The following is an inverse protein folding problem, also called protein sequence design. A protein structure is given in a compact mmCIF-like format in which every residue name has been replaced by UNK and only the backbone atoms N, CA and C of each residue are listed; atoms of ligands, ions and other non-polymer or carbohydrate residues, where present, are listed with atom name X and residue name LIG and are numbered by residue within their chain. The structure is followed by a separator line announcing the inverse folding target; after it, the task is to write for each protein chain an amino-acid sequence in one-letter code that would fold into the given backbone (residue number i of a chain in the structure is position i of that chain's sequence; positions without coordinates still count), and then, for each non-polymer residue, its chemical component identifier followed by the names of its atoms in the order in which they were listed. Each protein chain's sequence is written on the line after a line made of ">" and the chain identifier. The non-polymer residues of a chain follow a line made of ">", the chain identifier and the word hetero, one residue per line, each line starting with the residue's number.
data_IF_750317542244
#
_entry.id   IF_750317542244
#
_cell.length_a   1.000
_cell.length_b   1.000
_cell.length_c   1.000
_cell.angle_alpha   90.00
_cell.angle_beta   90.00
_cell.angle_gamma   90.00
#
_symmetry.space_group_name_H-M   'P 1'
#
loop_
_entity.id
_entity.type
_entity.pdbx_description
1 polymer ?
#
# COMPACT_ATOMS: atom_id res chain seq x y z
N UNK A 1 32.60 62.82 6.66
CA UNK A 1 33.66 62.02 7.38
C UNK A 1 33.05 61.99 8.80
N UNK A 2 33.41 60.80 9.27
CA UNK A 2 34.19 59.93 10.88
C UNK A 2 33.41 60.53 11.92
N UNK A 3 32.95 59.90 13.20
CA UNK A 3 33.38 58.76 13.32
C UNK A 3 32.56 58.04 14.39
N UNK A 4 32.06 56.79 14.35
CA UNK A 4 31.66 55.77 15.45
C UNK A 4 31.95 56.28 16.37
N UNK A 5 31.59 55.41 17.80
CA UNK A 5 31.89 54.84 18.73
C UNK A 5 30.43 54.46 19.98
N UNK A 6 30.83 53.23 20.26
CA UNK A 6 30.20 52.71 21.49
C UNK A 6 28.81 53.24 22.01
N UNK A 7 27.93 51.70 22.80
CA UNK A 7 28.70 51.22 23.81
C UNK A 7 27.91 50.03 24.05
N UNK A 8 28.20 48.88 25.31
CA UNK A 8 27.29 47.83 25.51
C UNK A 8 26.93 47.69 26.93
N UNK A 9 25.16 46.86 26.63
CA UNK A 9 25.21 46.59 28.31
C UNK A 9 24.02 47.04 28.98
N UNK A 10 22.87 46.23 29.27
CA UNK A 10 21.24 46.62 29.69
C UNK A 10 21.03 45.41 30.06
N UNK A 11 21.35 44.80 30.80
CA UNK A 11 20.47 43.71 31.97
C UNK A 11 19.92 44.06 32.77
N UNK A 12 18.60 44.09 32.51
CA UNK A 12 17.34 44.21 33.83
C UNK A 12 16.89 43.09 33.92
N UNK A 13 16.74 42.79 35.99
CA UNK A 13 16.28 41.50 36.15
C UNK A 13 15.27 42.28 37.38
N UNK A 14 14.15 42.01 37.37
CA UNK A 14 13.14 42.49 38.59
C UNK A 14 11.67 41.76 37.99
N UNK A 15 10.80 40.66 38.32
CA UNK A 15 10.60 40.30 39.73
C UNK A 15 9.67 40.90 40.60
N UNK A 16 8.94 40.26 41.52
CA UNK A 16 7.84 40.57 42.53
C UNK A 16 6.17 40.70 41.03
N UNK A 17 4.51 40.11 41.11
CA UNK A 17 4.00 39.89 42.36
C UNK A 17 2.88 38.86 41.53
N UNK A 18 1.89 38.67 42.81
CA UNK A 18 2.40 37.59 44.25
C UNK A 18 1.11 36.75 43.87
N UNK A 19 1.03 35.93 45.13
CA UNK A 19 -0.31 35.39 46.19
C UNK A 19 -1.43 34.75 45.36
N UNK A 20 -1.71 33.36 45.22
CA UNK A 20 -2.64 32.48 45.74
C UNK A 20 -3.56 33.01 45.62
N UNK A 21 -4.75 31.88 45.35
CA UNK A 21 -6.15 32.01 45.72
C UNK A 21 -6.38 30.03 45.66
N UNK A 22 -6.74 29.87 47.46
CA UNK A 22 -6.66 28.29 47.29
C UNK A 22 -8.47 27.96 47.36
N UNK A 23 -8.39 27.41 46.43
CA UNK A 23 -9.80 26.78 45.92
C UNK A 23 -9.52 24.86 46.01
N UNK A 24 -10.97 24.02 46.50
CA UNK A 24 -10.77 22.89 46.57
C UNK A 24 -11.54 22.07 45.24
N UNK A 25 -10.44 21.75 44.41
CA UNK A 25 -10.95 20.86 42.86
C UNK A 25 -11.17 19.63 43.24
N UNK A 26 -11.87 18.91 43.51
CA UNK A 26 -12.45 17.58 44.31
C UNK A 26 -11.54 17.09 42.28
N UNK A 27 -11.43 15.36 42.97
CA UNK A 27 -10.64 14.68 41.38
C UNK A 27 -11.70 13.99 40.45
N UNK A 28 -11.64 14.19 39.57
CA UNK A 28 -11.79 13.36 38.34
C UNK A 28 -10.67 12.82 37.29
N UNK A 29 -10.47 11.73 37.73
CA UNK A 29 -9.26 11.15 36.94
C UNK A 29 -8.53 10.85 35.64
N UNK A 30 -7.79 12.34 35.06
CA UNK A 30 -7.37 12.19 33.58
C UNK A 30 -6.26 10.80 33.76
N UNK A 31 -6.86 9.83 33.84
CA UNK A 31 -5.56 8.56 33.08
C UNK A 31 -5.27 8.84 31.84
N UNK A 32 -4.15 9.67 31.93
CA UNK A 32 -3.01 9.36 30.89
C UNK A 32 -2.34 8.22 30.60
N UNK A 33 -3.25 7.02 30.19
CA UNK A 33 -3.41 5.87 29.66
C UNK A 33 -2.94 6.47 28.49
N UNK A 34 -1.39 6.58 27.94
CA UNK A 34 -0.29 7.09 26.71
C UNK A 34 -0.79 5.56 26.31
N UNK A 35 -2.03 5.76 25.67
CA UNK A 35 -2.45 4.24 24.93
C UNK A 35 -1.46 4.37 23.67
N UNK A 36 -0.85 3.66 23.41
CA UNK A 36 0.32 3.35 22.57
C UNK A 36 -0.54 3.30 20.74
N UNK A 37 -1.05 3.96 20.49
CA UNK A 37 -1.88 4.12 19.38
C UNK A 37 -1.42 2.78 18.53
N UNK A 38 -1.88 1.38 17.94
CA UNK A 38 -1.23 0.71 17.39
C UNK A 38 -0.95 1.52 16.00
N UNK A 39 0.74 2.12 15.87
CA UNK A 39 1.12 2.47 14.05
C UNK A 39 0.07 1.88 13.20
N UNK A 40 -0.90 2.65 12.62
CA UNK A 40 -1.66 1.75 11.75
C UNK A 40 -0.52 1.52 11.00
N UNK A 41 -0.36 0.70 10.61
CA UNK A 41 0.68 -0.34 9.80
C UNK A 41 -0.23 -0.12 8.31
N UNK A 42 0.22 0.94 7.27
CA UNK A 42 -0.55 1.56 6.84
C UNK A 42 -0.98 0.43 5.39
N UNK A 43 -2.57 0.20 5.36
CA UNK A 43 -3.13 -1.01 5.62
C UNK A 43 -2.73 -1.89 4.43
N UNK A 44 -2.23 -2.63 3.78
CA UNK A 44 -1.88 -3.19 3.14
C UNK A 44 -2.93 -4.51 2.60
N UNK A 45 -3.15 -4.55 1.48
CA UNK A 45 -3.96 -5.50 0.79
C UNK A 45 -3.20 -6.83 0.36
N UNK A 46 -3.23 -7.57 1.12
CA UNK A 46 -2.40 -9.20 0.60
C UNK A 46 -2.56 -10.23 0.61
N UNK A 47 -2.18 -10.24 -1.06
CA UNK A 47 -2.45 -11.74 -2.11
C UNK A 47 -1.27 -12.51 -1.54
N UNK A 48 -1.82 -14.12 -1.22
CA UNK A 48 -1.29 -15.05 -0.99
C UNK A 48 -1.16 -15.97 -1.93
N UNK A 49 0.09 -16.77 -1.97
CA UNK A 49 0.21 -18.47 -2.99
C UNK A 49 -0.90 -19.70 -1.76
N UNK A 50 -1.72 -20.52 -2.49
CA UNK A 50 -1.97 -21.50 -2.36
C UNK A 50 -1.43 -22.59 -2.83
N UNK A 51 -0.32 -23.46 -2.62
CA UNK A 51 0.26 -24.72 -3.29
C UNK A 51 -1.06 -25.60 -3.18
N UNK A 52 -1.44 -25.63 -4.75
CA UNK A 52 -1.80 -26.61 -5.01
C UNK A 52 -1.28 -28.18 -5.65
N UNK A 53 -1.21 -29.16 -5.10
CA UNK A 53 -0.44 -30.59 -5.96
C UNK A 53 -0.78 -30.06 -7.24
N UNK A 54 0.05 -30.77 -8.22
CA UNK A 54 0.56 -30.18 -9.33
C UNK A 54 0.04 -30.93 -10.25
N UNK A 55 -1.33 -31.47 -10.30
CA UNK A 55 -2.34 -31.68 -11.39
C UNK A 55 -2.87 -30.51 -12.12
N UNK A 56 -2.68 -30.86 -12.94
CA UNK A 56 -3.32 -29.97 -14.08
C UNK A 56 -2.76 -28.90 -14.11
N UNK A 57 -1.65 -28.59 -15.61
CA UNK A 57 -1.36 -27.20 -15.54
C UNK A 57 -2.18 -26.84 -16.57
N UNK A 58 -3.16 -25.82 -16.05
CA UNK A 58 -4.35 -25.07 -17.06
C UNK A 58 -3.11 -24.32 -17.47
N UNK A 59 -2.69 -23.87 -18.60
CA UNK A 59 -2.14 -22.16 -19.41
C UNK A 59 -3.39 -21.62 -18.82
N UNK A 60 -2.64 -20.59 -18.57
CA UNK A 60 -2.96 -19.11 -18.10
C UNK A 60 -3.97 -18.84 -19.62
N UNK A 61 -5.23 -18.84 -19.43
CA UNK A 61 -5.99 -17.90 -20.43
C UNK A 61 -5.27 -16.69 -21.20
N UNK A 62 -5.27 -16.97 -22.42
CA UNK A 62 -5.09 -15.52 -23.48
C UNK A 62 -5.89 -14.69 -22.21
N UNK A 63 -6.14 -13.41 -22.19
CA UNK A 63 -7.13 -12.55 -21.87
C UNK A 63 -7.81 -12.59 -22.90
N UNK A 64 -9.20 -13.38 -23.67
CA UNK A 64 -10.13 -13.02 -24.30
C UNK A 64 -9.57 -11.14 -24.89
N UNK A 65 -10.88 -11.09 -25.75
CA UNK A 65 -11.33 -9.80 -26.01
C UNK A 65 -12.07 -9.07 -25.03
N UNK A 66 -11.83 -9.00 -23.52
CA UNK A 66 -12.21 -8.61 -22.48
C UNK A 66 -12.30 -7.30 -23.19
N UNK A 67 -13.66 -6.14 -22.83
CA UNK A 67 -13.36 -5.08 -22.82
C UNK A 67 -13.33 -4.73 -21.14
N UNK A 68 -12.02 -4.20 -20.96
CA UNK A 68 -11.33 -3.98 -19.55
C UNK A 68 -12.05 -3.28 -18.17
N UNK A 69 -12.18 -3.91 -17.38
CA UNK A 69 -13.60 -3.81 -16.74
C UNK A 69 -13.78 -2.71 -16.07
N UNK A 70 -14.92 -2.18 -15.66
CA UNK A 70 -14.93 -0.78 -15.16
C UNK A 70 -14.72 -0.50 -13.49
N UNK A 71 -13.94 0.64 -13.52
CA UNK A 71 -13.40 0.83 -12.38
C UNK A 71 -14.52 2.30 -11.72
N UNK A 72 -14.20 2.62 -10.60
CA UNK A 72 -14.76 3.86 -10.04
C UNK A 72 -14.21 4.69 -10.12
N UNK A 73 -12.63 5.12 -10.99
CA UNK A 73 -11.97 6.23 -10.56
C UNK A 73 -11.23 6.13 -12.08
N UNK A 74 -10.48 6.39 -12.89
CA UNK A 74 -9.10 6.32 -13.63
C UNK A 74 -8.10 6.86 -12.44
N UNK A 75 -6.98 5.85 -12.66
CA UNK A 75 -5.41 6.02 -12.22
C UNK A 75 -4.05 5.68 -12.92
N UNK A 76 -3.60 5.85 -12.26
CA UNK A 76 -2.12 5.69 -13.03
C UNK A 76 -0.61 4.85 -12.25
N UNK A 77 0.51 4.12 -13.13
CA UNK A 77 0.91 3.53 -12.11
C UNK A 77 2.79 3.53 -13.04
N UNK A 78 3.67 3.39 -12.72
CA UNK A 78 4.82 3.13 -12.70
C UNK A 78 5.84 1.93 -12.91
N UNK A 79 6.46 1.49 -13.55
CA UNK A 79 7.38 0.09 -13.62
C UNK A 79 8.19 0.33 -13.08
N UNK A 80 9.02 0.77 -11.63
CA UNK A 80 10.28 0.87 -11.64
C UNK A 80 11.50 -0.04 -11.80
N UNK A 81 12.50 0.26 -11.88
CA UNK A 81 13.81 -0.81 -13.18
C UNK A 81 13.74 -2.09 -12.11
N UNK A 82 13.54 -2.34 -11.02
CA UNK A 82 13.18 -4.19 -10.26
C UNK A 82 12.17 -4.99 -11.13
N UNK A 83 11.69 -4.43 -11.67
CA UNK A 83 10.28 -4.84 -12.70
C UNK A 83 10.56 -4.98 -13.93
N UNK A 84 11.67 -4.36 -14.63
CA UNK A 84 11.87 -4.59 -15.84
C UNK A 84 11.68 -5.94 -16.98
N UNK A 85 12.21 -6.75 -15.79
CA UNK A 85 12.04 -8.42 -16.70
C UNK A 85 10.77 -8.80 -16.80
N UNK A 86 9.57 -8.17 -16.05
CA UNK A 86 8.55 -8.59 -15.97
C UNK A 86 6.95 -7.47 -16.37
N UNK A 87 7.80 -6.54 -16.74
CA UNK A 87 7.24 -5.23 -17.64
C UNK A 87 5.99 -5.78 -18.49
N UNK A 88 6.22 -6.42 -18.95
CA UNK A 88 5.15 -6.75 -19.72
C UNK A 88 4.07 -7.71 -19.52
N UNK A 89 3.91 -8.72 -18.35
CA UNK A 89 3.15 -9.48 -17.58
C UNK A 89 2.31 -8.20 -17.03
N UNK A 90 3.13 -7.13 -16.12
CA UNK A 90 2.56 -5.80 -15.53
C UNK A 90 1.39 -5.32 -16.66
N UNK A 91 1.96 -4.81 -17.29
CA UNK A 91 1.59 -4.16 -18.52
C UNK A 91 -0.18 -5.25 -18.72
N UNK A 92 0.28 -6.59 -18.86
CA UNK A 92 -0.98 -7.02 -18.94
C UNK A 92 -2.14 -7.30 -17.63
N UNK A 93 -1.45 -7.65 -16.61
CA UNK A 93 -2.47 -7.08 -15.63
C UNK A 93 -3.33 -5.67 -15.27
N UNK A 94 -1.89 -4.75 -15.83
CA UNK A 94 -2.94 -3.17 -15.73
C UNK A 94 -3.65 -2.97 -16.76
N UNK A 95 -4.04 -3.87 -18.21
CA UNK A 95 -4.89 -3.64 -19.24
C UNK A 95 -6.14 -4.01 -18.71
N UNK A 96 -6.20 -4.73 -17.73
CA UNK A 96 -7.48 -5.23 -17.34
C UNK A 96 -8.62 -4.52 -16.85
N UNK A 97 -8.08 -3.74 -16.22
CA UNK A 97 -8.23 -2.40 -15.84
C UNK A 97 -8.64 -1.10 -16.54
N UNK A 98 -10.18 -0.71 -16.88
CA UNK A 98 -10.61 0.38 -17.32
C UNK A 98 -9.98 1.77 -17.19
N UNK A 99 -9.24 2.56 -17.85
CA UNK A 99 -8.41 3.83 -17.65
C UNK A 99 -7.77 3.62 -17.03
N UNK A 100 -7.16 2.65 -16.57
CA UNK A 100 -5.33 2.93 -15.54
C UNK A 100 -4.12 2.37 -16.89
N UNK A 101 -3.57 3.73 -16.80
CA UNK A 101 -2.39 3.83 -17.59
C UNK A 101 -1.09 3.73 -17.29
N UNK A 102 -0.38 3.60 -17.93
CA UNK A 102 1.49 3.55 -17.37
C UNK A 102 1.64 5.29 -17.65
N UNK A 103 2.51 5.78 -16.51
CA UNK A 103 3.05 7.04 -16.86
C UNK A 103 3.37 7.68 -15.02
N UNK A 104 3.03 8.67 -14.79
CA UNK A 104 3.34 9.13 -13.51
C UNK A 104 1.84 8.54 -12.12
N UNK A 105 1.97 7.96 -11.33
CA UNK A 105 1.43 7.50 -10.52
C UNK A 105 2.31 6.33 -9.42
N UNK A 106 1.34 5.14 -8.92
CA UNK A 106 1.78 4.38 -7.92
C UNK A 106 3.09 3.68 -8.44
N UNK A 107 4.02 3.53 -7.88
CA UNK A 107 5.19 2.54 -7.96
C UNK A 107 5.43 1.31 -7.54
N UNK A 108 5.44 0.45 -8.51
CA UNK A 108 5.52 -0.95 -8.71
C UNK A 108 6.42 -1.43 -8.51
N UNK A 109 6.98 -2.32 -7.39
CA UNK A 109 8.22 -2.47 -7.71
C UNK A 109 8.00 -4.21 -7.40
N UNK A 110 9.21 -4.63 -8.16
CA UNK A 110 9.11 -6.44 -8.21
C UNK A 110 10.63 -7.04 -6.70
N UNK A 111 9.75 -7.81 -6.22
CA UNK A 111 11.11 -8.63 -4.78
C UNK A 111 11.51 -9.80 -5.40
N UNK A 112 12.45 -10.49 -4.95
CA UNK A 112 12.93 -11.86 -5.10
C UNK A 112 12.83 -12.75 -3.92
N UNK A 113 11.55 -12.23 -3.22
CA UNK A 113 11.05 -13.12 -1.78
C UNK A 113 9.71 -12.81 -1.86
N UNK A 114 8.99 -13.44 -0.87
CA UNK A 114 7.75 -13.32 -0.34
C UNK A 114 7.88 -11.59 0.26
N UNK A 115 6.73 -11.22 0.28
CA UNK A 115 6.92 -9.81 0.95
C UNK A 115 6.04 -9.63 2.22
N UNK A 116 6.95 -9.00 3.16
CA UNK A 116 6.81 -9.15 4.40
C UNK A 116 5.84 -7.04 5.01
N UNK A 117 5.01 -7.25 6.13
CA UNK A 117 4.86 -5.82 6.65
C UNK A 117 3.37 -5.43 5.27
N UNK A 118 2.98 -6.61 4.83
CA UNK A 118 1.63 -6.17 4.13
C UNK A 118 0.36 -6.31 4.72
N UNK A 119 0.36 -7.34 5.76
CA UNK A 119 -0.87 -7.61 6.72
C UNK A 119 -0.44 -9.09 5.85
N UNK A 120 -1.41 -10.62 6.38
CA UNK A 120 -1.11 -11.76 5.80
C UNK A 120 -0.40 -12.69 6.53
N UNK A 121 -0.10 -13.90 6.31
CA UNK A 121 0.81 -14.87 6.49
C UNK A 121 2.26 -14.79 5.87
N UNK A 122 3.01 -15.44 5.91
CA UNK A 122 4.59 -16.22 5.31
C UNK A 122 4.52 -16.46 3.48
N UNK A 123 3.11 -16.63 3.04
CA UNK A 123 3.50 -16.64 1.65
C UNK A 123 2.94 -15.31 0.73
N UNK A 124 2.95 -14.31 1.05
CA UNK A 124 2.53 -12.79 0.66
C UNK A 124 3.19 -12.87 -0.19
N UNK A 125 2.84 -13.13 -1.99
CA UNK A 125 2.99 -12.91 -3.27
C UNK A 125 2.89 -11.07 -3.73
N UNK A 126 2.00 -10.58 -3.50
CA UNK A 126 1.23 -9.30 -4.29
C UNK A 126 1.43 -8.31 -2.61
N UNK A 127 1.28 -7.05 -3.15
CA UNK A 127 0.60 -6.27 -2.11
C UNK A 127 0.59 -5.02 -2.46
N UNK A 128 -0.31 -4.19 -2.24
CA UNK A 128 -0.96 -2.64 -2.80
C UNK A 128 -1.29 -2.17 -1.42
N UNK A 129 -0.54 -1.22 -0.87
CA UNK A 129 -0.55 -0.18 0.64
C UNK A 129 -1.42 0.99 0.18
N UNK A 130 -2.34 1.25 0.84
CA UNK A 130 -2.96 2.46 1.58
C UNK A 130 -3.84 2.74 -0.57
N UNK A 131 -4.50 1.75 -1.33
CA UNK A 131 -5.12 1.79 -2.08
C UNK A 131 -4.22 2.48 -3.41
N UNK A 132 -2.69 2.11 -3.74
CA UNK A 132 -2.11 2.29 -4.54
C UNK A 132 -1.15 3.73 -4.50
N UNK A 133 -0.55 3.59 -3.45
CA UNK A 133 0.66 4.26 -2.62
C UNK A 133 1.95 3.75 -2.84
N UNK A 134 1.92 2.46 -3.05
CA UNK A 134 2.55 1.47 -3.50
C UNK A 134 2.33 0.26 -3.87
N UNK A 135 2.82 -0.38 -4.78
CA UNK A 135 2.35 -1.77 -5.12
C UNK A 135 4.00 -2.73 -4.94
N UNK A 136 3.96 -4.07 -4.62
CA UNK A 136 5.27 -4.85 -4.59
C UNK A 136 4.42 -6.53 -4.90
N UNK A 137 5.74 -6.42 -6.19
CA UNK A 137 5.07 -7.73 -6.86
C UNK A 137 6.67 -8.95 -6.53
N UNK A 138 6.00 -10.46 -5.85
CA UNK A 138 7.23 -11.58 -6.35
C UNK A 138 6.88 -12.34 -7.08
N UNK A 139 7.23 -11.59 -8.47
CA UNK A 139 6.22 -12.21 -10.05
C UNK A 139 6.87 -13.52 -10.04
N UNK A 140 8.15 -14.16 -9.55
CA UNK A 140 8.45 -15.45 -9.26
C UNK A 140 8.12 -16.35 -8.75
N UNK A 141 7.06 -15.93 -7.40
CA UNK A 141 6.07 -17.00 -6.74
C UNK A 141 4.75 -17.59 -6.80
N UNK A 142 4.59 -16.88 -8.50
CA UNK A 142 2.85 -17.45 -8.81
C UNK A 142 3.22 -17.83 -10.15
N UNK A 143 2.41 -18.90 -10.50
CA UNK A 143 2.53 -19.09 -12.41
C UNK A 143 1.72 -18.12 -13.12
N UNK A 144 0.97 -17.24 -12.40
CA UNK A 144 0.33 -16.23 -13.63
C UNK A 144 0.72 -14.64 -13.10
N UNK A 145 1.75 -14.62 -13.32
CA UNK A 145 2.62 -13.04 -12.94
C UNK A 145 1.31 -12.03 -13.68
N UNK A 146 0.92 -12.29 -14.41
CA UNK A 146 -0.13 -11.20 -15.46
C UNK A 146 -1.80 -10.63 -14.67
N UNK A 147 -2.03 -12.06 -13.66
CA UNK A 147 -3.04 -12.36 -13.39
C UNK A 147 -2.82 -12.05 -11.41
N UNK A 148 -1.67 -12.16 -10.64
CA UNK A 148 -0.78 -11.30 -9.73
C UNK A 148 -0.88 -9.74 -10.03
N UNK A 149 -0.35 -9.07 -11.40
CA UNK A 149 -0.61 -7.69 -10.93
C UNK A 149 -1.55 -7.55 -11.64
N UNK A 150 -3.01 -8.40 -11.98
CA UNK A 150 -4.23 -7.42 -12.08
C UNK A 150 -4.46 -7.49 -10.98
N UNK A 151 -4.58 -8.20 -10.46
CA UNK A 151 -5.03 -8.25 -8.45
C UNK A 151 -4.58 -7.41 -7.64
N UNK A 152 -2.96 -6.80 -7.71
CA UNK A 152 -2.16 -6.16 -6.87
C UNK A 152 -3.28 -4.09 -7.65
N UNK A 153 -3.20 -4.63 -9.10
CA UNK A 153 -4.23 -3.39 -9.51
C UNK A 153 -5.11 -3.14 -9.07
N UNK A 154 -6.17 -4.10 -8.67
CA UNK A 154 -7.79 -4.25 -8.36
C UNK A 154 -7.62 -3.51 -6.89
N UNK A 155 -6.96 -3.70 -6.03
CA UNK A 155 -6.85 -2.81 -4.92
C UNK A 155 -6.27 -1.22 -4.58
N UNK A 156 -6.66 -1.07 -5.96
CA UNK A 156 -6.70 0.55 -6.13
C UNK A 156 -8.28 0.84 -5.75
N UNK A 157 -9.15 0.18 -5.99
CA UNK A 157 -10.45 0.10 -5.93
C UNK A 157 -11.36 -0.70 -5.02
N UNK A 158 -10.93 -1.66 -4.92
CA UNK A 158 -11.68 -3.25 -4.37
C UNK A 158 -10.82 -3.60 -3.64
N UNK A 159 -11.47 -4.45 -2.44
CA UNK A 159 -11.16 -5.73 -1.45
C UNK A 159 -11.03 -6.48 -2.20
N UNK A 160 -10.51 -7.76 -0.99
CA UNK A 160 -10.38 -8.92 -1.99
C UNK A 160 -12.03 -9.13 -1.98
N UNK A 161 -12.49 -10.32 -2.60
CA UNK A 161 -13.66 -11.02 -2.70
C UNK A 161 -13.76 -12.20 -2.05
N UNK A 162 -15.19 -12.91 -2.54
CA UNK A 162 -15.27 -14.43 -1.42
C UNK A 162 -14.91 -15.28 -2.84
N UNK A 163 -14.13 -15.19 -3.58
CA UNK A 163 -13.62 -16.74 -4.47
C UNK A 163 -12.23 -16.74 -3.78
N UNK A 164 -12.28 -18.62 -4.01
CA UNK A 164 -11.23 -18.65 -3.09
C UNK A 164 -9.72 -18.30 -3.41
N UNK A 165 -9.71 -18.65 -5.35
CA UNK A 165 -8.49 -18.55 -6.15
C UNK A 165 -8.79 -17.62 -7.15
N UNK A 166 -7.56 -16.51 -7.20
CA UNK A 166 -7.59 -15.34 -8.61
C UNK A 166 -7.98 -16.62 -9.86
N UNK A 167 -8.42 -15.93 -10.79
CA UNK A 167 -8.91 -16.25 -11.98
C UNK A 167 -9.25 -15.24 -12.91
N UNK A 168 -9.60 -15.22 -14.51
CA UNK A 168 -9.62 -14.01 -15.05
C UNK A 168 -11.21 -14.13 -15.74
N UNK A 169 -11.91 -14.94 -15.32
CA UNK A 169 -13.33 -15.09 -15.43
C UNK A 169 -14.52 -13.69 -14.82
N UNK A 170 -13.74 -12.78 -14.34
CA UNK A 170 -14.46 -11.92 -13.63
C UNK A 170 -13.39 -11.00 -13.15
N UNK A 171 -13.70 -9.57 -12.91
CA UNK A 171 -12.89 -8.53 -12.06
C UNK A 171 -12.94 -8.90 -10.31
N UNK A 172 -14.58 -9.86 -10.47
CA UNK A 172 -14.16 -10.56 -8.77
C UNK A 172 -13.47 -11.76 -8.46
N UNK A 173 -13.27 -12.12 -9.58
CA UNK A 173 -12.69 -13.19 -9.34
C UNK A 173 -11.49 -13.13 -9.13
N UNK A 174 -10.80 -12.10 -10.44
CA UNK A 174 -9.38 -11.42 -9.87
C UNK A 174 -9.12 -11.57 -8.65
N UNK A 175 -10.02 -10.54 -8.06
CA UNK A 175 -9.94 -10.38 -6.81
C UNK A 175 -9.84 -10.94 -5.30
N UNK A 176 -10.09 -12.70 -5.88
CA UNK A 176 -9.87 -13.45 -4.89
C UNK A 176 -8.57 -13.36 -4.33
N UNK A 177 -8.31 -13.67 -2.72
CA UNK A 177 -7.29 -13.71 -1.95
C UNK A 177 -6.06 -14.07 -2.24
N UNK A 178 -6.17 -15.43 -3.09
CA UNK A 178 -4.88 -16.69 -3.15
C UNK A 178 -4.57 -16.77 -4.78
N UNK A 179 -3.67 -16.80 -5.05
CA UNK A 179 -3.18 -17.15 -6.35
C UNK A 179 -3.39 -18.71 -6.07
N UNK A 180 -3.70 -19.45 -7.47
CA UNK A 180 -3.69 -20.79 -6.74
C UNK A 180 -2.82 -21.74 -7.93
N UNK A 181 -1.79 -22.99 -7.65
CA UNK A 181 -1.05 -22.92 -8.97
C UNK A 181 0.17 -23.12 -9.17
#
# INVERSE_FOLDING_TARGET
>A
MIRSLFMRYGLIAAAVSAMALLGPVTQAGVMVSAESAPVAAALGHPTSVISIEPGQRDTAAEPLGVQAWPVPSRRSYHITASCQPYAAAIRRGAAAWAGLTEGAGTPVQCTNSYITGCGGGSNVVGCNWGSGQRIALFMRGVRDGALLAAHEFGHNWFGHSGFRCAGWGSAQEVMAPSMCG
#
